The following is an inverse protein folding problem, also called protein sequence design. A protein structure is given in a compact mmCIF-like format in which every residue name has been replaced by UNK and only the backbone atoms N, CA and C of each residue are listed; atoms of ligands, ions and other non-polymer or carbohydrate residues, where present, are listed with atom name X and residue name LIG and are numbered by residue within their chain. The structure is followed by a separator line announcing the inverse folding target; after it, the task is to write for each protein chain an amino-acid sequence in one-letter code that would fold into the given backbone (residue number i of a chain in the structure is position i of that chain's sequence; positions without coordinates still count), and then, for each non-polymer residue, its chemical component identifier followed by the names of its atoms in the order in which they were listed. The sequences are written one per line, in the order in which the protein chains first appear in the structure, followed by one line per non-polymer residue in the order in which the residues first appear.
data_IF_046574509450
#
_entry.id   IF_046574509450
#
_cell.length_a   1.000
_cell.length_b   1.000
_cell.length_c   1.000
_cell.angle_alpha   90.00
_cell.angle_beta   90.00
_cell.angle_gamma   90.00
#
_symmetry.space_group_name_H-M   'P 1'
#
loop_
_entity.id
_entity.type
_entity.pdbx_description
1 polymer ?
#
# COMPACT_ATOMS: atom_id res chain seq x y z
N UNK A 1 37.98 5.59 16.77
CA UNK A 1 37.45 4.83 15.47
C UNK A 1 35.63 4.06 16.28
N UNK A 2 35.06 3.77 15.66
CA UNK A 2 34.04 2.97 15.74
C UNK A 2 33.98 1.81 15.05
N UNK A 3 33.80 0.31 15.50
CA UNK A 3 33.47 -0.60 14.93
C UNK A 3 32.44 -1.66 15.43
N UNK A 4 32.24 -2.23 14.89
CA UNK A 4 30.80 -2.94 15.08
C UNK A 4 31.36 -4.20 14.67
N UNK A 5 30.55 -5.16 15.63
CA UNK A 5 31.25 -6.80 16.08
C UNK A 5 30.45 -7.75 14.83
N UNK A 6 30.90 -8.01 13.58
CA UNK A 6 30.26 -9.19 12.64
C UNK A 6 29.74 -10.50 13.26
N UNK A 7 30.57 -10.79 13.88
CA UNK A 7 30.45 -12.18 14.80
C UNK A 7 30.23 -12.39 16.25
N UNK A 8 30.07 -13.18 17.04
CA UNK A 8 30.52 -13.51 18.15
C UNK A 8 31.72 -13.47 18.64
N UNK A 9 32.81 -12.57 19.30
CA UNK A 9 33.79 -12.47 19.74
C UNK A 9 34.32 -12.53 20.85
N UNK A 10 35.42 -13.28 21.29
CA UNK A 10 35.87 -13.14 22.63
C UNK A 10 37.29 -12.52 22.60
N UNK A 11 37.60 -11.25 23.14
CA UNK A 11 39.11 -10.72 23.01
C UNK A 11 39.11 -9.86 24.24
N UNK A 12 40.07 -8.68 24.19
CA UNK A 12 40.46 -7.43 24.84
C UNK A 12 39.20 -6.60 25.54
N UNK A 13 37.93 -7.19 24.68
CA UNK A 13 36.35 -5.86 24.97
C UNK A 13 35.44 -7.28 25.90
N UNK A 14 36.04 -8.16 26.38
CA UNK A 14 35.63 -9.20 26.47
C UNK A 14 34.84 -10.09 25.68
N UNK A 15 33.21 -10.68 25.90
CA UNK A 15 32.79 -11.32 25.24
C UNK A 15 31.76 -9.74 24.33
N UNK A 16 31.86 -10.11 22.88
CA UNK A 16 30.99 -9.40 22.18
C UNK A 16 30.39 -9.87 20.97
N UNK A 17 29.13 -9.66 21.24
CA UNK A 17 27.98 -10.03 20.28
C UNK A 17 27.81 -9.52 19.22
N UNK A 18 27.31 -10.01 18.33
CA UNK A 18 27.28 -9.59 16.68
C UNK A 18 26.51 -8.63 16.76
N UNK A 19 26.41 -7.39 15.95
CA UNK A 19 25.71 -6.18 15.83
C UNK A 19 25.94 -5.23 17.09
N UNK A 20 26.89 -5.48 18.45
CA UNK A 20 27.85 -4.82 19.40
C UNK A 20 28.32 -3.68 18.70
N UNK A 21 28.42 -2.33 18.90
CA UNK A 21 29.45 -1.33 19.06
C UNK A 21 30.34 -0.97 20.15
N UNK A 22 32.02 -0.77 19.81
CA UNK A 22 32.60 -0.73 20.49
C UNK A 22 32.72 1.00 20.28
N UNK A 23 32.68 1.44 20.74
CA UNK A 23 33.12 2.95 20.39
C UNK A 23 34.48 3.71 20.75
N UNK A 24 35.08 4.57 20.08
CA UNK A 24 35.71 5.29 20.76
C UNK A 24 37.07 4.43 20.96
N UNK A 25 37.30 3.16 20.15
CA UNK A 25 38.42 2.34 20.04
C UNK A 25 39.74 3.22 19.47
N UNK A 26 40.83 2.74 19.72
CA UNK A 26 42.17 3.40 19.18
C UNK A 26 42.28 3.23 17.98
N UNK A 27 42.87 3.99 16.81
CA UNK A 27 42.74 3.73 15.43
C UNK A 27 43.59 2.62 14.95
N UNK A 28 44.91 2.41 15.80
CA UNK A 28 45.55 0.80 15.42
C UNK A 28 45.46 -0.26 16.17
N UNK A 29 44.65 -0.32 16.97
CA UNK A 29 43.77 -1.44 18.01
C UNK A 29 42.29 -1.66 16.76
N UNK A 30 41.96 -0.50 16.48
CA UNK A 30 40.56 -0.81 15.32
C UNK A 30 41.10 -1.29 14.05
N UNK A 31 42.57 -0.98 13.48
CA UNK A 31 42.85 -1.34 12.48
C UNK A 31 42.96 -2.97 12.44
N UNK A 32 43.43 -3.52 13.66
CA UNK A 32 43.86 -5.24 14.12
C UNK A 32 42.21 -5.80 13.97
N UNK A 33 41.46 -5.08 14.80
CA UNK A 33 40.60 -5.61 15.21
C UNK A 33 39.08 -5.81 13.44
N UNK A 34 39.63 -4.94 12.57
CA UNK A 34 39.01 -4.87 11.25
C UNK A 34 39.41 -5.73 10.15
N UNK A 35 41.12 -6.21 10.28
CA UNK A 35 41.85 -7.35 9.73
C UNK A 35 41.61 -8.56 10.41
N UNK A 36 40.77 -8.81 11.76
CA UNK A 36 40.39 -10.21 12.16
C UNK A 36 39.72 -10.92 11.40
N UNK A 37 38.73 -9.74 10.28
CA UNK A 37 37.65 -10.01 9.54
C UNK A 37 36.00 -10.38 10.78
N UNK A 38 36.28 -10.28 12.14
CA UNK A 38 35.23 -10.06 13.02
C UNK A 38 34.54 -9.10 13.50
N UNK A 39 34.75 -7.75 12.83
CA UNK A 39 34.71 -6.54 12.94
C UNK A 39 34.54 -5.67 12.08
N UNK A 40 33.65 -4.89 11.35
CA UNK A 40 33.70 -3.69 10.64
C UNK A 40 33.30 -2.32 11.02
N UNK A 41 33.88 -1.55 10.13
CA UNK A 41 33.87 -0.18 10.66
C UNK A 41 32.18 0.46 11.01
N UNK A 42 31.66 1.13 11.62
CA UNK A 42 30.46 1.40 12.17
C UNK A 42 30.04 2.60 11.68
N UNK A 43 29.03 2.18 10.98
CA UNK A 43 27.94 3.43 10.24
C UNK A 43 27.77 4.23 11.27
N UNK A 44 27.08 5.90 10.75
CA UNK A 44 26.32 6.55 11.52
C UNK A 44 24.98 6.12 11.84
N UNK A 45 24.44 5.09 11.14
CA UNK A 45 23.29 4.60 11.48
C UNK A 45 23.49 3.55 12.29
N UNK A 46 24.07 2.79 12.49
CA UNK A 46 24.71 1.85 13.71
C UNK A 46 24.76 2.58 14.69
N UNK A 47 25.80 3.88 15.08
CA UNK A 47 26.21 4.00 16.25
C UNK A 47 24.76 4.81 16.76
N UNK A 48 23.72 5.39 15.99
CA UNK A 48 22.45 5.83 16.11
C UNK A 48 21.36 4.71 16.85
N UNK A 49 21.72 3.69 15.90
CA UNK A 49 20.98 2.58 16.14
C UNK A 49 21.57 2.26 17.79
N UNK A 50 22.86 1.76 18.17
CA UNK A 50 23.25 1.86 19.20
C UNK A 50 22.99 2.80 20.58
N UNK A 51 22.85 4.02 20.38
CA UNK A 51 22.33 5.24 21.11
C UNK A 51 21.08 4.51 21.72
N UNK A 52 20.13 4.42 20.58
CA UNK A 52 18.55 3.68 20.96
C UNK A 52 18.76 2.76 21.35
N UNK A 53 19.97 1.42 21.55
CA UNK A 53 19.82 0.30 22.37
C UNK A 53 20.44 0.80 23.60
N UNK A 54 20.99 1.50 24.27
CA UNK A 54 21.19 2.40 25.66
C UNK A 54 19.87 1.63 26.11
N UNK A 55 18.83 1.43 26.05
CA UNK A 55 17.66 0.72 26.82
C UNK A 55 17.67 -0.51 26.94
N UNK A 56 18.51 -1.24 26.28
CA UNK A 56 18.71 -2.55 26.34
C UNK A 56 20.25 -3.18 26.79
N UNK A 57 20.69 -2.41 27.54
CA UNK A 57 21.08 -3.54 28.57
C UNK A 57 22.85 -3.51 27.93
N UNK A 58 23.67 -2.47 28.03
CA UNK A 58 24.79 -2.49 28.03
C UNK A 58 25.24 -2.07 29.56
N UNK A 59 25.37 -3.67 30.67
CA UNK A 59 25.76 -2.91 31.52
C UNK A 59 27.86 -2.85 31.64
N UNK A 60 28.23 -1.77 31.92
CA UNK A 60 29.54 -0.94 31.86
C UNK A 60 30.28 -2.22 32.83
N UNK A 61 31.10 -2.32 31.74
CA UNK A 61 32.03 -3.47 32.07
C UNK A 61 32.99 -2.61 33.40
N UNK A 62 33.08 -1.66 33.09
CA UNK A 62 34.13 -0.57 34.23
C UNK A 62 32.90 -0.54 35.91
N UNK A 63 31.84 -1.26 35.78
CA UNK A 63 31.01 -0.24 36.75
C UNK A 63 30.94 -2.47 37.20
N UNK A 64 30.34 -2.93 36.51
CA UNK A 64 30.51 -4.77 37.24
C UNK A 64 31.44 -5.06 37.75
N UNK A 65 32.89 -4.36 37.51
CA UNK A 65 34.35 -4.21 38.39
C UNK A 65 34.29 -3.83 39.30
N UNK A 66 33.68 -2.32 39.55
CA UNK A 66 33.52 -1.36 40.43
C UNK A 66 32.47 -2.04 41.59
N UNK A 67 31.56 -2.92 41.22
CA UNK A 67 30.94 -3.76 42.30
C UNK A 67 30.96 -4.92 43.26
N UNK A 68 32.17 -5.70 42.33
CA UNK A 68 32.60 -6.44 43.64
C UNK A 68 33.25 -6.49 45.14
N UNK A 69 33.01 -5.13 45.67
CA UNK A 69 33.67 -4.69 46.62
C UNK A 69 32.49 -4.60 47.83
N UNK A 70 31.38 -4.60 47.30
CA UNK A 70 29.89 -3.94 48.31
C UNK A 70 28.86 -5.44 48.32
N UNK A 71 28.96 -6.87 48.59
CA UNK A 71 28.22 -7.91 48.57
C UNK A 71 26.73 -8.12 48.96
N UNK A 72 26.16 -6.56 49.07
CA UNK A 72 24.83 -6.96 50.18
C UNK A 72 23.67 -5.85 49.31
N UNK A 73 24.38 -4.52 49.65
CA UNK A 73 23.35 -2.78 48.85
C UNK A 73 23.29 -3.05 47.35
N UNK A 74 24.22 -4.14 46.53
CA UNK A 74 23.98 -3.89 45.05
C UNK A 74 23.40 -4.90 44.61
N UNK A 75 23.05 -6.45 45.49
CA UNK A 75 22.21 -7.20 44.38
C UNK A 75 20.87 -7.24 45.29
N UNK A 76 19.91 -6.10 46.15
CA UNK A 76 19.24 -5.90 46.28
C UNK A 76 18.70 -5.18 44.97
N UNK A 77 19.82 -3.76 44.64
CA UNK A 77 19.26 -2.96 43.75
C UNK A 77 19.37 -3.08 42.51
N UNK A 78 20.04 -4.20 42.16
CA UNK A 78 19.58 -5.41 40.96
C UNK A 78 18.82 -5.82 40.83
N UNK A 79 18.03 -6.82 41.69
CA UNK A 79 16.95 -7.48 42.08
C UNK A 79 15.78 -6.32 42.00
N UNK A 80 15.63 -5.25 42.23
CA UNK A 80 14.66 -3.98 42.44
C UNK A 80 14.63 -3.92 40.96
N UNK A 81 15.79 -3.45 39.87
CA UNK A 81 15.67 -3.02 38.81
C UNK A 81 15.26 -4.46 37.43
N UNK A 82 15.60 -5.63 38.03
CA UNK A 82 15.05 -6.65 37.00
C UNK A 82 13.16 -7.06 37.30
N UNK A 83 12.90 -6.26 38.92
CA UNK A 83 11.25 -6.51 38.69
C UNK A 83 11.38 -5.32 37.85
N UNK A 84 11.49 -4.62 38.03
CA UNK A 84 11.16 -3.28 37.14
C UNK A 84 11.23 -3.15 35.67
N UNK A 85 12.16 -4.30 35.25
CA UNK A 85 12.16 -4.20 34.03
C UNK A 85 10.90 -5.60 33.57
N UNK A 86 11.09 -6.58 34.09
CA UNK A 86 9.88 -7.24 34.25
C UNK A 86 8.47 -6.86 33.68
N UNK A 87 7.95 -5.48 34.62
CA UNK A 87 6.74 -5.08 34.96
C UNK A 87 7.08 -4.46 33.82
N UNK A 88 7.88 -3.34 33.00
CA UNK A 88 7.76 -2.89 32.14
C UNK A 88 7.72 -3.50 30.67
N UNK A 89 8.64 -5.08 30.82
CA UNK A 89 8.00 -5.75 29.79
C UNK A 89 7.02 -6.42 29.76
N UNK A 90 6.13 -6.72 30.54
CA UNK A 90 4.97 -7.41 30.84
C UNK A 90 4.02 -6.36 30.42
N UNK A 91 4.22 -5.01 30.53
CA UNK A 91 3.28 -3.71 29.89
C UNK A 91 3.46 -3.45 28.43
N UNK A 92 4.55 -3.44 28.33
CA UNK A 92 4.75 -3.24 26.34
C UNK A 92 4.31 -4.20 25.76
N UNK A 93 4.49 -5.61 26.52
CA UNK A 93 3.35 -6.73 25.82
C UNK A 93 2.55 -6.72 25.74
N UNK A 94 1.68 -6.72 26.76
CA UNK A 94 0.08 -6.37 26.46
C UNK A 94 -0.48 -5.13 25.73
N UNK A 95 0.51 -4.03 25.51
CA UNK A 95 -0.27 -2.96 24.67
C UNK A 95 0.69 -3.47 23.56
N UNK A 96 1.63 -4.13 22.65
CA UNK A 96 1.99 -4.67 21.75
C UNK A 96 0.72 -5.68 21.46
N UNK A 97 0.21 -6.75 22.32
CA UNK A 97 -0.74 -7.55 22.18
C UNK A 97 -2.14 -6.93 21.32
N UNK A 98 -2.25 -5.57 22.02
CA UNK A 98 -3.32 -4.75 21.76
C UNK A 98 -3.59 -4.15 20.42
N UNK A 99 -2.38 -3.62 20.23
CA UNK A 99 -2.25 -2.69 18.44
C UNK A 99 -2.04 -4.36 17.77
N UNK A 100 -1.64 -5.29 18.10
CA UNK A 100 -1.74 -6.85 16.98
C UNK A 100 -2.92 -6.68 16.33
N UNK A 101 -4.17 -6.61 17.72
CA UNK A 101 -5.35 -7.30 17.57
C UNK A 101 -6.29 -6.22 17.02
N UNK A 102 -6.29 -4.92 16.95
CA UNK A 102 -6.87 -3.51 16.51
C UNK A 102 -6.41 -3.70 14.82
N UNK A 103 -5.00 -4.08 14.81
CA UNK A 103 -4.31 -4.05 13.35
C UNK A 103 -4.95 -5.29 12.89
N UNK A 104 -5.21 -6.45 12.93
CA UNK A 104 -5.97 -7.64 12.69
C UNK A 104 -7.36 -7.39 12.20
N UNK A 105 -8.34 -6.20 13.18
CA UNK A 105 -9.73 -5.69 12.93
C UNK A 105 -9.64 -4.99 11.76
N UNK A 106 -9.08 -4.08 11.85
CA UNK A 106 -8.40 -2.72 10.76
C UNK A 106 -8.39 -3.49 9.42
N UNK A 107 -7.64 -5.22 9.46
CA UNK A 107 -7.08 -5.47 8.01
C UNK A 107 -8.52 -6.36 7.53
N UNK A 108 -9.62 -6.91 8.51
CA UNK A 108 -10.29 -7.00 8.05
C UNK A 108 -11.73 -6.42 7.38
N UNK A 109 -11.81 -5.21 7.92
CA UNK A 109 -12.79 -4.25 7.56
C UNK A 109 -12.03 -3.39 6.42
N UNK A 110 -11.01 -3.53 6.31
CA UNK A 110 -10.23 -3.35 4.80
C UNK A 110 -10.79 -4.18 3.87
N UNK A 111 -10.17 -5.27 4.25
CA UNK A 111 -10.52 -6.84 3.04
C UNK A 111 -12.24 -6.60 2.51
N UNK A 112 -13.15 -6.50 3.40
CA UNK A 112 -14.54 -6.51 3.78
C UNK A 112 -14.64 -5.42 2.00
N UNK A 113 -14.19 -4.02 3.04
CA UNK A 113 -14.87 -2.82 2.17
C UNK A 113 -14.25 -3.41 0.36
N UNK A 114 -13.09 -3.61 0.52
CA UNK A 114 -12.37 -4.09 -1.06
C UNK A 114 -12.96 -4.74 -1.94
N UNK A 115 -13.57 -5.83 -0.97
CA UNK A 115 -15.08 -6.64 -1.96
C UNK A 115 -15.77 -6.04 -2.18
N UNK A 116 -16.57 -5.24 -1.40
CA UNK A 116 -17.85 -4.49 -1.56
C UNK A 116 -17.56 -3.29 -2.48
N UNK A 117 -16.34 -3.05 -2.47
CA UNK A 117 -16.10 -1.92 -3.91
C UNK A 117 -16.05 -2.56 -5.05
N UNK A 118 -14.93 -3.69 -5.37
CA UNK A 118 -14.97 -4.53 -6.07
C UNK A 118 -16.70 -5.18 -6.95
N UNK A 119 -17.37 -5.58 -5.89
CA UNK A 119 -18.58 -6.04 -6.45
C UNK A 119 -19.35 -5.07 -6.83
N UNK A 120 -20.10 -3.74 -6.39
CA UNK A 120 -20.54 -2.51 -7.16
C UNK A 120 -19.92 -1.93 -8.12
N UNK A 121 -18.39 -2.26 -8.36
CA UNK A 121 -17.85 -1.97 -9.89
C UNK A 121 -18.01 -2.27 -11.16
N UNK A 122 -18.60 -4.02 -10.54
CA UNK A 122 -18.73 -4.73 -11.59
C UNK A 122 -20.36 -5.05 -11.47
N UNK A 123 -21.17 -4.60 -10.94
CA UNK A 123 -22.43 -4.56 -10.50
C UNK A 123 -22.52 -3.11 -11.40
N UNK A 124 -22.06 -2.57 -11.21
CA UNK A 124 -21.79 -1.57 -12.38
C UNK A 124 -21.51 -1.09 -13.98
N UNK A 125 -20.46 -2.09 -14.38
CA UNK A 125 -20.56 -2.29 -15.60
C UNK A 125 -21.17 -2.90 -15.77
N UNK A 126 -21.83 -3.97 -15.25
CA UNK A 126 -22.84 -5.35 -16.10
C UNK A 126 -24.03 -4.20 -16.35
N UNK A 127 -24.56 -3.34 -15.79
CA UNK A 127 -25.70 -1.91 -15.50
C UNK A 127 -25.31 -1.64 -16.73
N UNK A 128 -24.03 -0.91 -17.04
CA UNK A 128 -23.66 -0.12 -18.02
C UNK A 128 -23.22 -0.77 -19.22
N UNK A 129 -23.40 -2.49 -19.50
CA UNK A 129 -23.67 -2.73 -21.17
C UNK A 129 -25.06 -2.90 -21.34
N UNK A 130 -25.91 -3.04 -19.88
CA UNK A 130 -27.30 -3.40 -20.68
C UNK A 130 -27.95 -1.94 -20.96
N UNK A 131 -27.28 -1.19 -20.16
CA UNK A 131 -27.55 0.33 -20.65
C UNK A 131 -27.47 0.52 -22.07
N UNK A 132 -26.16 0.12 -22.10
CA UNK A 132 -25.55 0.18 -23.91
C UNK A 132 -26.45 0.09 -25.06
N UNK A 133 -26.96 -1.49 -24.53
CA UNK A 133 -27.35 -2.04 -25.25
C UNK A 133 -28.99 -1.83 -25.98
N UNK A 134 -29.51 -1.61 -24.60
CA UNK A 134 -30.82 -1.12 -24.82
C UNK A 134 -30.87 0.24 -25.77
N UNK A 135 -30.18 1.44 -25.18
CA UNK A 135 -30.32 2.54 -26.14
C UNK A 135 -29.66 2.65 -27.44
N UNK A 136 -28.43 1.45 -28.10
CA UNK A 136 -28.35 1.19 -29.21
C UNK A 136 -29.33 0.30 -29.96
N UNK A 137 -30.03 -0.01 -29.07
CA UNK A 137 -31.67 -0.69 -30.12
C UNK A 137 -32.61 0.18 -30.04
N UNK A 138 -32.50 1.27 -29.29
CA UNK A 138 -33.60 1.65 -29.11
C UNK A 138 -33.54 3.07 -30.37
N UNK A 139 -31.95 3.14 -30.77
CA UNK A 139 -31.50 4.45 -31.59
C UNK A 139 -31.94 3.65 -32.89
N UNK A 140 -31.78 2.37 -32.89
CA UNK A 140 -31.91 1.15 -34.74
C UNK A 140 -33.50 1.73 -34.42
N UNK A 141 -34.37 1.78 -33.32
CA UNK A 141 -35.81 1.23 -33.98
C UNK A 141 -36.10 2.58 -34.36
N UNK A 142 -35.89 3.75 -33.27
CA UNK A 142 -35.92 5.48 -34.21
C UNK A 142 -35.32 5.22 -35.84
N UNK A 143 -34.28 5.31 -36.01
CA UNK A 143 -33.50 5.31 -37.48
C UNK A 143 -34.43 4.66 -38.40
N UNK A 144 -35.30 3.59 -38.14
CA UNK A 144 -35.93 2.38 -38.80
C UNK A 144 -37.17 3.10 -39.08
N UNK A 145 -37.79 3.64 -38.15
CA UNK A 145 -38.85 4.97 -38.38
C UNK A 145 -39.08 5.90 -39.28
N UNK A 146 -37.88 6.53 -39.01
CA UNK A 146 -37.30 8.25 -39.69
C UNK A 146 -37.38 6.87 -41.07
N UNK A 147 -36.69 6.17 -41.70
CA UNK A 147 -36.94 5.61 -43.06
C UNK A 147 -38.52 5.09 -43.03
N UNK A 148 -38.87 4.29 -42.49
CA UNK A 148 -39.96 4.68 -43.09
C UNK A 148 -41.01 5.87 -43.03
N UNK A 149 -41.02 6.73 -42.46
CA UNK A 149 -41.62 8.10 -42.54
C UNK A 149 -41.27 8.62 -43.81
N UNK A 150 -39.94 8.51 -44.21
CA UNK A 150 -39.12 9.48 -45.37
C UNK A 150 -39.80 9.20 -46.61
N UNK A 151 -39.90 7.64 -46.43
CA UNK A 151 -40.16 6.71 -47.28
C UNK A 151 -42.16 6.63 -47.86
N UNK A 152 -42.95 7.11 -46.37
CA UNK A 152 -44.31 7.11 -46.44
C UNK A 152 -45.08 8.72 -47.09
N UNK A 153 -44.16 9.59 -46.61
CA UNK A 153 -44.03 10.97 -46.85
C UNK A 153 -43.50 11.31 -48.80
N UNK A 154 -42.53 10.34 -49.34
CA UNK A 154 -42.57 10.44 -50.97
C UNK A 154 -43.28 9.66 -51.17
N UNK A 155 -44.20 8.71 -51.09
CA UNK A 155 -45.26 8.27 -51.75
C UNK A 155 -46.26 9.32 -51.76
N UNK A 156 -46.66 9.83 -50.50
CA UNK A 156 -47.65 11.08 -50.48
C UNK A 156 -47.67 12.26 -52.06
N UNK A 157 -46.35 12.25 -51.94
CA UNK A 157 -45.77 13.58 -52.57
C UNK A 157 -46.24 13.18 -54.26
N UNK A 158 -46.07 11.66 -53.83
CA UNK A 158 -46.30 11.21 -55.87
C UNK A 158 -47.13 11.52 -56.76
N UNK A 159 -48.55 11.56 -55.73
CA UNK A 159 -50.03 12.34 -56.90
C UNK A 159 -50.28 13.72 -56.62
N UNK A 160 -49.02 14.50 -55.96
CA UNK A 160 -49.34 15.72 -56.34
C UNK A 160 -48.90 16.09 -57.54
N UNK A 161 -47.84 15.19 -57.70
CA UNK A 161 -47.26 15.36 -59.46
C UNK A 161 -48.03 14.81 -60.56
N UNK A 162 -48.79 14.05 -60.20
CA UNK A 162 -49.87 13.79 -61.54
C UNK A 162 -51.62 14.35 -61.50
N UNK A 163 -51.27 15.14 -60.53
CA UNK A 163 -52.74 16.10 -61.08
C UNK A 163 -52.26 17.28 -61.83
N UNK A 164 -51.26 17.07 -62.55
CA UNK A 164 -51.00 18.57 -63.79
C UNK A 164 -50.93 17.96 -65.16
N UNK A 165 -51.25 16.73 -65.39
CA UNK A 165 -51.37 16.91 -66.79
C UNK A 165 -52.31 16.09 -67.62
N UNK A 166 -53.11 15.79 -67.05
CA UNK A 166 -53.65 15.23 -67.50
C UNK A 166 -55.46 16.22 -68.67
N UNK A 167 -55.28 17.39 -68.23
CA UNK A 167 -56.47 18.03 -68.32
C UNK A 167 -56.26 19.29 -69.97
N UNK A 168 -55.32 18.71 -70.53
CA UNK A 168 -55.18 20.25 -71.18
C UNK A 168 -54.59 19.50 -73.19
N UNK A 169 -55.13 18.66 -72.95
CA UNK A 169 -54.55 17.84 -74.59
C UNK A 169 -55.90 17.38 -75.72
N UNK A 170 -57.14 17.92 -75.04
CA UNK A 170 -58.73 17.32 -76.09
C UNK A 170 -58.83 18.78 -76.60
N UNK A 171 -58.02 19.97 -77.07
CA UNK A 171 -59.09 20.59 -77.92
C UNK A 171 -58.16 20.98 -79.13
N UNK A 172 -57.80 20.36 -80.23
CA UNK A 172 -57.29 20.92 -81.66
C UNK A 172 -58.08 19.69 -82.34
N UNK A 173 -58.65 20.09 -83.04
CA UNK A 173 -59.81 20.67 -83.71
C UNK A 173 -60.28 20.16 -85.49
N UNK A 174 -61.19 19.56 -85.00
CA UNK A 174 -61.93 19.48 -86.94
C UNK A 174 -61.84 20.70 -87.24
N UNK A 175 -61.39 20.90 -88.72
CA UNK A 175 -61.71 21.67 -89.71
C UNK A 175 -61.72 21.55 -90.80
N UNK A 176 -63.08 21.67 -91.84
CA UNK A 176 -63.57 21.02 -92.75
C UNK A 176 -62.85 21.37 -93.96
N UNK A 177 -62.49 21.02 -94.79
CA UNK A 177 -62.94 21.52 -96.52
C UNK A 177 -62.18 20.45 -97.46
#
# INVERSE_FOLDING_TARGET
MHIKATRGSFGDFGRVRKGQILTDVDKSQAEKMLASGAYTEASEQDIKNAKGRKELGILDAKKIAAASKSDTADINALLAEIEAGEKALTASKAETETVVRELADFKADAQTKLADANKATDDAKAEFVTYKSETEGQLKAADDEIAALKAAITDLQKPASQSETTESDKSKGKSEK
#
